data_IF_619539985604
#
_entry.id   IF_619539985604
#
_cell.length_a   1.000
_cell.length_b   1.000
_cell.length_c   1.000
_cell.angle_alpha   90.00
_cell.angle_beta   90.00
_cell.angle_gamma   90.00
#
_symmetry.space_group_name_H-M   'P 1'
#
loop_
_entity.id
_entity.type
_entity.pdbx_description
1 polymer ?
#
# COMPACT_ATOMS: atom_id res chain seq x y z
N UNK A 1 -17.40 -16.37 12.06
CA UNK A 1 -16.92 -16.39 10.47
C UNK A 1 -17.73 -17.12 9.42
N UNK A 2 -18.36 -18.24 9.49
CA UNK A 2 -19.06 -19.03 8.06
C UNK A 2 -20.03 -17.82 8.18
N UNK A 3 -21.11 -17.67 9.17
CA UNK A 3 -21.81 -17.10 9.51
C UNK A 3 -21.86 -15.44 8.83
N UNK A 4 -20.98 -14.71 9.36
CA UNK A 4 -20.38 -13.43 8.89
C UNK A 4 -19.91 -13.63 7.44
N UNK A 5 -19.35 -14.64 6.85
CA UNK A 5 -18.52 -14.78 5.03
C UNK A 5 -20.28 -14.93 4.34
N UNK A 6 -21.44 -15.19 4.86
CA UNK A 6 -22.56 -15.59 4.84
C UNK A 6 -23.51 -14.31 4.55
N UNK A 7 -23.51 -13.61 5.55
CA UNK A 7 -23.87 -11.85 5.80
C UNK A 7 -23.09 -11.43 4.63
N UNK A 8 -22.03 -11.31 4.64
CA UNK A 8 -21.10 -10.70 3.34
C UNK A 8 -21.47 -10.89 1.99
N UNK A 9 -22.75 -11.92 2.12
CA UNK A 9 -22.52 -12.94 0.49
C UNK A 9 -23.65 -12.41 0.43
N UNK A 10 -24.69 -11.99 1.31
CA UNK A 10 -26.02 -11.93 1.15
C UNK A 10 -26.58 -10.20 0.96
N UNK A 11 -25.83 -9.70 -0.27
CA UNK A 11 -26.36 -8.17 -0.11
C UNK A 11 -27.59 -7.97 0.37
N UNK A 12 -28.87 -8.91 -0.58
CA UNK A 12 -30.18 -8.64 0.11
C UNK A 12 -30.87 -8.72 1.11
N UNK A 13 -30.09 -8.84 2.22
CA UNK A 13 -30.72 -8.95 3.61
C UNK A 13 -30.47 -7.77 4.03
N UNK A 14 -29.72 -7.00 3.63
CA UNK A 14 -29.58 -5.72 4.01
C UNK A 14 -30.93 -4.66 3.65
N UNK A 15 -30.87 -5.07 2.20
CA UNK A 15 -31.98 -4.12 1.19
C UNK A 15 -33.10 -4.47 1.59
N UNK A 16 -33.95 -4.91 2.43
CA UNK A 16 -35.17 -5.72 2.85
C UNK A 16 -35.45 -4.85 4.49
N UNK A 17 -34.28 -4.21 4.54
CA UNK A 17 -33.93 -3.13 6.12
C UNK A 17 -34.21 -1.97 5.77
N UNK A 18 -34.77 -1.02 5.39
CA UNK A 18 -34.92 -0.07 4.81
C UNK A 18 -34.01 1.42 5.86
N UNK A 19 -33.60 2.15 5.78
CA UNK A 19 -32.34 3.54 6.59
C UNK A 19 -33.52 3.08 7.79
N UNK A 20 -32.74 2.97 8.67
CA UNK A 20 -33.78 3.17 10.53
C UNK A 20 -33.30 4.69 10.73
N UNK A 21 -33.21 5.91 10.06
CA UNK A 21 -33.36 6.74 10.20
C UNK A 21 -33.69 7.74 8.85
N UNK A 22 -34.67 8.69 8.71
CA UNK A 22 -35.14 9.61 8.07
C UNK A 22 -34.21 10.41 7.42
N UNK A 23 -33.33 10.74 8.13
CA UNK A 23 -31.97 11.50 7.25
C UNK A 23 -30.53 11.36 8.20
N UNK A 24 -29.09 11.01 7.16
CA UNK A 24 -27.84 10.49 8.26
C UNK A 24 -27.98 12.23 9.08
N UNK A 25 -27.34 12.16 10.20
CA UNK A 25 -26.11 13.36 10.50
C UNK A 25 -25.16 13.39 9.81
N UNK A 26 -24.54 12.15 9.10
CA UNK A 26 -23.16 12.21 8.99
C UNK A 26 -23.15 11.12 7.19
N UNK A 27 -22.39 11.86 6.84
CA UNK A 27 -22.46 10.65 5.27
C UNK A 27 -20.74 10.68 5.29
N UNK A 28 -20.41 9.09 4.77
CA UNK A 28 -19.55 8.52 4.68
C UNK A 28 -19.21 8.17 3.52
N UNK A 29 -18.40 8.66 2.74
CA UNK A 29 -17.61 7.90 1.00
C UNK A 29 -16.84 7.36 0.82
N UNK A 30 -16.86 6.41 0.89
CA UNK A 30 -16.04 5.22 0.65
C UNK A 30 -16.01 4.12 2.56
N UNK A 31 -16.08 3.11 2.57
CA UNK A 31 -16.20 1.95 3.09
C UNK A 31 -15.24 0.95 3.57
N UNK A 32 -13.81 1.83 2.93
CA UNK A 32 -12.52 1.13 3.43
C UNK A 32 -12.32 1.38 4.94
N UNK A 33 -10.86 1.20 5.34
CA UNK A 33 -10.46 1.19 7.22
C UNK A 33 -10.64 2.82 7.13
N UNK A 34 -10.55 3.85 7.04
CA UNK A 34 -10.88 5.21 7.44
C UNK A 34 -12.58 5.53 7.55
N UNK A 35 -13.23 5.10 6.50
CA UNK A 35 -14.68 5.31 6.52
C UNK A 35 -15.65 4.16 7.29
N UNK A 36 -15.12 3.51 7.76
CA UNK A 36 -15.33 2.06 8.90
C UNK A 36 -15.12 2.74 9.97
N UNK A 37 -13.55 3.48 9.76
CA UNK A 37 -13.45 3.95 11.35
C UNK A 37 -14.57 5.18 11.84
N UNK A 38 -14.44 6.26 10.47
CA UNK A 38 -15.50 7.42 10.91
C UNK A 38 -16.85 6.96 11.35
N UNK A 39 -17.60 5.68 10.40
CA UNK A 39 -18.79 5.39 10.69
C UNK A 39 -18.95 5.10 12.08
N UNK A 40 -18.18 4.07 12.70
CA UNK A 40 -17.90 2.77 13.66
C UNK A 40 -18.23 4.31 14.85
N UNK A 41 -17.24 5.30 14.90
CA UNK A 41 -17.16 6.01 15.96
C UNK A 41 -18.25 6.56 15.85
N UNK A 42 -18.55 7.27 14.64
CA UNK A 42 -19.82 8.18 14.80
C UNK A 42 -20.98 7.69 15.30
N UNK A 43 -21.36 6.71 14.96
CA UNK A 43 -22.41 5.12 15.67
C UNK A 43 -22.77 5.62 16.85
N UNK A 44 -21.22 4.90 17.29
CA UNK A 44 -21.13 5.03 18.82
C UNK A 44 -21.07 6.27 19.56
N UNK A 45 -21.14 7.27 18.94
CA UNK A 45 -21.55 8.81 19.91
C UNK A 45 -22.64 9.39 19.56
N UNK A 46 -23.45 8.15 18.90
CA UNK A 46 -24.87 8.24 19.22
C UNK A 46 -25.74 8.91 17.44
N UNK A 47 -24.94 9.20 16.79
CA UNK A 47 -25.02 10.14 15.41
C UNK A 47 -25.55 8.87 14.37
N UNK A 48 -26.91 9.76 13.88
CA UNK A 48 -27.15 9.10 11.88
C UNK A 48 -26.14 8.54 11.04
N UNK A 49 -25.80 8.11 10.83
CA UNK A 49 -24.39 7.60 10.02
C UNK A 49 -24.86 6.85 8.89
N UNK A 50 -24.63 7.37 7.34
CA UNK A 50 -24.97 6.75 6.28
C UNK A 50 -23.51 6.43 5.60
N UNK A 51 -23.29 5.45 5.20
CA UNK A 51 -21.93 4.85 4.86
C UNK A 51 -22.05 4.43 3.12
N UNK A 52 -21.79 4.88 2.66
CA UNK A 52 -21.79 4.33 0.92
C UNK A 52 -20.37 3.68 0.23
N UNK A 53 -20.61 3.06 -0.71
CA UNK A 53 -19.27 2.49 -1.15
C UNK A 53 -19.70 1.97 -2.82
N UNK A 54 -19.28 1.94 -3.71
CA UNK A 54 -18.74 1.63 -5.20
C UNK A 54 -18.76 0.12 -5.08
N UNK A 55 -17.82 -0.36 -4.22
CA UNK A 55 -17.71 -1.66 -4.16
C UNK A 55 -18.57 -2.48 -3.95
N UNK A 56 -18.91 -3.90 -4.12
CA UNK A 56 -19.85 -4.98 -3.77
C UNK A 56 -19.33 -5.58 -2.12
N UNK A 57 -17.99 -4.90 -1.49
CA UNK A 57 -17.57 -4.96 -0.44
C UNK A 57 -16.85 -3.89 0.10
N UNK A 58 -16.88 -4.00 1.56
CA UNK A 58 -16.36 -3.36 2.57
C UNK A 58 -14.90 -3.61 2.30
N UNK A 59 -14.04 -2.56 3.10
CA UNK A 59 -12.45 -2.73 3.75
C UNK A 59 -11.44 -2.06 2.48
N UNK A 60 -11.95 -2.06 0.83
CA UNK A 60 -10.90 -1.11 0.62
C UNK A 60 -9.35 -1.60 0.56
N UNK A 61 -8.65 -1.29 0.44
CA UNK A 61 -7.55 -1.05 -0.06
C UNK A 61 -7.23 -1.94 1.63
N UNK A 62 -7.56 -1.71 2.41
CA UNK A 62 -7.15 -2.40 3.92
C UNK A 62 -7.25 -3.83 3.58
N UNK A 63 -8.21 -4.70 2.86
CA UNK A 63 -8.54 -5.94 2.67
C UNK A 63 -6.96 -6.49 1.43
N UNK A 64 -6.24 -5.67 0.98
CA UNK A 64 -5.57 -6.02 0.80
C UNK A 64 -3.85 -5.95 1.57
N UNK A 65 -3.52 -4.86 2.33
CA UNK A 65 -2.73 -4.37 2.91
C UNK A 65 -1.82 -5.41 3.68
N UNK A 66 -0.63 -4.72 4.09
CA UNK A 66 0.21 -5.42 5.03
C UNK A 66 -0.32 -5.34 6.55
N UNK A 67 -1.13 -4.34 6.72
CA UNK A 67 -1.48 -4.04 7.89
C UNK A 67 -0.91 -3.60 9.16
N UNK A 68 0.50 -2.63 8.94
CA UNK A 68 0.70 -1.84 10.24
C UNK A 68 0.47 -0.77 10.40
N UNK A 69 0.05 -0.96 11.97
CA UNK A 69 -0.77 0.62 12.52
C UNK A 69 0.84 1.28 13.22
N UNK A 70 0.42 2.55 13.17
CA UNK A 70 1.34 3.26 14.62
C UNK A 70 0.70 4.18 15.83
N UNK A 71 1.58 3.64 16.59
CA UNK A 71 0.14 4.21 17.76
C UNK A 71 1.80 4.68 18.65
N UNK A 72 1.71 5.72 19.58
CA UNK A 72 2.47 6.22 20.70
C UNK A 72 1.84 6.31 21.72
N UNK A 73 2.32 5.67 22.88
CA UNK A 73 1.82 5.87 24.27
C UNK A 73 0.84 4.64 24.47
N UNK A 74 0.55 3.61 23.73
CA UNK A 74 -0.49 2.60 23.72
C UNK A 74 -0.20 1.87 25.03
N UNK A 75 -1.35 0.77 25.69
CA UNK A 75 -1.72 0.42 26.48
C UNK A 75 -0.51 -0.97 26.40
N UNK A 76 -0.17 -1.55 25.04
CA UNK A 76 0.71 -2.54 24.64
C UNK A 76 2.04 -2.27 24.39
N UNK A 77 2.58 -1.41 24.63
CA UNK A 77 3.84 -0.77 24.98
C UNK A 77 3.94 -0.62 26.52
N UNK A 78 3.11 -0.23 27.11
CA UNK A 78 2.94 0.14 28.75
C UNK A 78 3.64 -1.13 29.20
N UNK A 79 2.66 -2.41 28.47
CA UNK A 79 2.79 -3.64 28.75
C UNK A 79 3.94 -4.53 28.77
N UNK A 80 4.45 -4.28 27.38
CA UNK A 80 5.90 -4.13 27.04
C UNK A 80 7.13 -3.93 27.74
N UNK A 81 6.80 -2.48 29.02
CA UNK A 81 8.10 -1.93 29.34
C UNK A 81 8.71 -1.14 28.10
N UNK A 82 7.94 -0.48 27.04
CA UNK A 82 8.04 0.72 26.52
C UNK A 82 7.90 2.00 26.81
N UNK A 83 8.74 2.71 26.98
CA UNK A 83 8.29 3.96 27.03
C UNK A 83 8.52 4.88 25.51
N UNK A 84 7.13 5.55 25.50
CA UNK A 84 7.08 6.09 24.00
C UNK A 84 5.50 7.29 24.41
N UNK A 85 5.97 8.56 23.92
CA UNK A 85 4.92 9.42 23.93
C UNK A 85 4.78 10.27 22.45
N UNK A 86 3.94 10.80 22.36
CA UNK A 86 3.51 12.00 21.02
C UNK A 86 4.35 12.75 20.71
N UNK A 87 5.24 13.35 21.22
CA UNK A 87 7.06 13.99 20.77
C UNK A 87 7.84 13.44 20.39
N UNK A 88 7.94 12.11 21.23
CA UNK A 88 9.33 10.98 20.33
C UNK A 88 8.45 10.44 19.20
N UNK A 89 7.17 10.34 19.22
CA UNK A 89 6.98 9.43 17.54
C UNK A 89 6.95 11.08 16.56
N UNK A 90 6.51 12.53 17.15
CA UNK A 90 6.79 13.22 16.20
C UNK A 90 8.49 14.12 15.89
N UNK A 91 9.10 13.46 16.88
CA UNK A 91 10.22 13.30 16.27
C UNK A 91 10.91 12.76 15.15
N UNK A 92 10.67 10.99 15.64
CA UNK A 92 10.72 10.65 14.48
C UNK A 92 10.31 10.92 12.98
N UNK A 93 9.15 11.75 13.06
CA UNK A 93 8.78 11.82 11.59
C UNK A 93 9.28 12.86 10.91
N UNK A 94 9.61 14.15 12.16
CA UNK A 94 10.73 15.20 11.63
C UNK A 94 12.04 14.55 10.84
N UNK A 95 12.80 13.37 11.54
CA UNK A 95 14.01 12.84 10.95
C UNK A 95 13.84 12.13 9.70
N UNK A 96 12.64 11.51 9.90
CA UNK A 96 12.20 10.63 8.76
C UNK A 96 11.78 10.90 7.43
N UNK A 97 10.65 12.33 7.53
CA UNK A 97 9.75 12.93 6.71
C UNK A 97 10.97 14.26 6.18
N UNK A 98 12.09 14.80 6.75
CA UNK A 98 12.46 16.17 7.08
C UNK A 98 12.00 17.08 7.32
N UNK A 99 12.11 17.99 8.46
CA UNK A 99 11.72 19.40 8.71
C UNK A 99 10.88 19.89 7.68
N UNK A 100 9.90 20.33 7.55
CA UNK A 100 9.55 21.13 6.33
C UNK A 100 8.67 20.57 4.67
N UNK A 101 9.09 19.57 4.84
CA UNK A 101 8.42 18.97 3.64
C UNK A 101 7.24 18.23 4.02
N UNK A 102 6.13 18.18 5.18
CA UNK A 102 5.34 17.48 5.37
C UNK A 102 4.42 18.59 6.36
N UNK A 103 3.44 18.40 6.07
CA UNK A 103 2.51 19.26 6.95
C UNK A 103 2.40 18.58 8.56
N UNK A 104 3.13 19.82 9.26
CA UNK A 104 4.00 19.32 10.64
C UNK A 104 2.52 19.46 11.65
N UNK A 105 1.17 20.29 11.52
CA UNK A 105 0.48 20.83 12.26
C UNK A 105 -0.39 18.95 12.19
N UNK A 106 -0.69 18.86 10.85
CA UNK A 106 -1.56 17.00 10.83
C UNK A 106 -1.03 16.12 11.06
N UNK A 107 0.55 16.10 11.18
CA UNK A 107 1.43 14.93 11.86
C UNK A 107 1.63 14.56 13.22
N UNK A 108 1.46 16.11 13.80
CA UNK A 108 1.48 16.22 14.73
C UNK A 108 0.24 16.07 16.01
N UNK A 109 -0.56 16.23 15.25
CA UNK A 109 -2.16 15.99 15.52
C UNK A 109 -2.48 14.14 15.38
N UNK A 110 -2.11 13.92 14.89
CA UNK A 110 -1.59 12.39 14.61
C UNK A 110 -0.85 11.44 15.33
N UNK A 111 -0.05 12.06 15.64
CA UNK A 111 1.04 11.53 16.64
C UNK A 111 0.28 12.01 17.99
N UNK A 112 -0.27 12.81 18.63
CA UNK A 112 -1.14 12.84 19.78
C UNK A 112 -2.55 11.19 19.95
N UNK A 113 -3.10 11.45 18.72
CA UNK A 113 -4.27 10.43 18.81
C UNK A 113 -4.11 9.12 18.26
N UNK A 114 -2.77 8.95 17.71
CA UNK A 114 -2.33 7.06 17.34
C UNK A 114 -2.20 6.30 18.34
N UNK A 115 -2.05 6.56 19.45
CA UNK A 115 -2.05 5.73 20.74
C UNK A 115 -3.42 5.68 21.31
N UNK A 116 -4.31 6.17 21.17
CA UNK A 116 -5.83 6.13 21.76
C UNK A 116 -6.54 5.42 20.66
N UNK A 117 -6.14 5.77 19.57
CA UNK A 117 -6.59 4.58 18.37
C UNK A 117 -6.27 3.58 18.22
N UNK A 118 -5.09 3.15 18.39
CA UNK A 118 -4.46 1.83 18.53
C UNK A 118 -5.40 0.93 19.90
N UNK A 119 -5.22 1.53 20.86
CA UNK A 119 -6.31 1.29 21.87
C UNK A 119 -7.74 1.18 21.59
N UNK A 120 -8.29 1.86 21.35
CA UNK A 120 -9.84 1.70 20.97
C UNK A 120 -10.11 0.56 20.01
N UNK A 121 -9.00 -0.07 18.66
CA UNK A 121 -9.14 -0.71 18.59
C UNK A 121 -8.92 -2.31 18.65
N UNK A 122 -7.88 -2.34 19.57
CA UNK A 122 -7.74 -3.29 20.75
C UNK A 122 -9.06 -3.54 21.79
N UNK A 123 -9.74 -2.79 22.16
CA UNK A 123 -10.84 -2.89 22.91
C UNK A 123 -11.97 -3.61 22.28
N UNK A 124 -12.17 -2.96 21.02
CA UNK A 124 -13.00 -3.88 19.48
C UNK A 124 -12.49 -4.73 19.58
N UNK A 125 -11.88 -5.24 20.25
CA UNK A 125 -10.94 -7.10 19.94
C UNK A 125 -10.28 -7.14 19.07
N UNK A 126 -9.66 -6.46 17.99
CA UNK A 126 -8.34 -6.54 17.19
C UNK A 126 -7.78 -7.68 17.20
N UNK A 127 -7.44 -8.75 16.53
CA UNK A 127 -6.31 -9.40 16.90
C UNK A 127 -5.34 -8.75 16.21
N UNK A 128 -4.66 -8.48 17.43
CA UNK A 128 -2.85 -7.60 17.40
C UNK A 128 -1.85 -8.89 17.09
N UNK A 129 -2.16 -10.63 17.00
CA UNK A 129 -1.17 -11.26 17.21
C UNK A 129 -0.69 -11.43 18.15
N UNK A 130 0.48 -10.92 18.51
CA UNK A 130 1.77 -11.49 19.95
C UNK A 130 1.37 -10.01 20.30
N UNK A 131 1.08 -9.18 20.39
CA UNK A 131 0.76 -7.84 20.69
C UNK A 131 2.34 -6.99 20.84
N UNK A 132 3.11 -7.12 20.29
CA UNK A 132 4.19 -6.54 20.53
C UNK A 132 4.79 -5.52 19.43
N UNK A 133 4.69 -4.78 20.06
CA UNK A 133 4.98 -3.40 19.29
C UNK A 133 7.03 -3.68 18.25
N UNK A 134 6.65 -3.14 17.49
CA UNK A 134 8.33 -3.11 16.47
C UNK A 134 8.92 -2.15 15.85
N UNK A 135 9.92 -1.63 15.65
CA UNK A 135 10.56 -0.31 15.43
C UNK A 135 10.28 -0.04 13.84
N UNK A 136 9.35 -1.13 13.15
CA UNK A 136 9.09 -0.84 11.23
C UNK A 136 10.07 -1.83 10.42
N UNK A 137 9.60 -2.09 9.39
CA UNK A 137 10.46 -2.78 8.72
C UNK A 137 11.59 -2.27 7.50
N UNK A 138 10.44 -0.73 7.00
CA UNK A 138 10.76 -0.11 5.97
C UNK A 138 11.53 1.33 6.31
N UNK A 139 11.17 1.35 7.78
CA UNK A 139 11.23 3.01 8.48
C UNK A 139 11.79 2.91 9.89
N UNK A 140 13.12 2.96 10.05
CA UNK A 140 13.78 2.33 11.54
C UNK A 140 13.29 3.96 12.51
N UNK A 141 12.40 3.26 13.06
CA UNK A 141 11.69 4.13 14.39
C UNK A 141 12.86 4.44 15.76
N UNK A 142 12.77 5.10 16.11
CA UNK A 142 13.73 5.07 17.61
C UNK A 142 12.72 4.12 18.40
N UNK A 143 11.75 4.47 18.33
CA UNK A 143 11.20 3.66 19.77
C UNK A 143 10.13 2.71 18.77
N UNK A 144 9.84 1.75 19.23
CA UNK A 144 9.17 0.50 18.83
C UNK A 144 7.28 0.62 18.90
N UNK A 145 7.16 1.05 17.85
CA UNK A 145 5.57 1.63 17.65
C UNK A 145 4.50 1.37 17.00
N UNK A 146 5.36 -0.02 15.99
CA UNK A 146 4.45 -0.54 15.03
C UNK A 146 3.57 -1.86 15.55
N UNK A 147 2.25 -1.90 14.76
CA UNK A 147 1.39 -2.78 15.58
C UNK A 147 1.06 -3.60 13.91
N UNK A 148 0.96 -4.98 14.17
CA UNK A 148 0.11 -6.08 12.71
C UNK A 148 -0.70 -6.39 13.25
N UNK A 149 -1.81 -6.55 12.30
CA UNK A 149 -3.27 -7.34 12.64
C UNK A 149 -2.86 -8.72 12.21
N UNK A 150 -3.29 -9.38 12.94
CA UNK A 150 -3.09 -10.99 12.46
C UNK A 150 -3.86 -11.26 11.19
N UNK A 151 -3.33 -11.96 10.29
CA UNK A 151 -3.56 -11.86 8.51
C UNK A 151 -3.63 -10.43 8.47
N UNK A 152 -2.90 -9.48 8.41
CA UNK A 152 -2.72 -8.27 7.96
C UNK A 152 -4.14 -7.21 8.80
N UNK A 153 -4.25 -5.92 7.31
CA UNK A 153 -5.19 -4.73 7.95
C UNK A 153 -6.81 -5.45 8.00
N UNK A 154 -6.80 -6.79 7.18
CA UNK A 154 -8.09 -7.38 7.54
C UNK A 154 -8.51 -7.50 8.63
N UNK A 155 -7.72 -7.34 10.02
CA UNK A 155 -7.78 -7.93 11.16
C UNK A 155 -8.03 -6.21 11.94
N UNK A 156 -8.34 -4.89 11.29
CA UNK A 156 -8.74 -3.93 11.76
C UNK A 156 -9.99 -3.96 10.52
N UNK A 157 -10.40 -4.39 9.65
CA UNK A 157 -11.71 -4.18 8.76
C UNK A 157 -12.61 -4.89 9.46
N UNK A 158 -12.18 -6.14 9.90
CA UNK A 158 -13.01 -7.20 10.52
C UNK A 158 -13.87 -6.71 11.80
N UNK A 159 -12.97 -6.00 13.22
CA UNK A 159 -13.37 -5.51 14.49
C UNK A 159 -13.87 -4.50 13.63
N UNK A 160 -13.89 -3.33 13.29
CA UNK A 160 -14.36 -2.08 12.56
C UNK A 160 -15.84 -1.92 12.59
N UNK A 161 -16.21 -3.16 11.52
CA UNK A 161 -17.11 -3.50 10.75
C UNK A 161 -17.69 -3.88 11.82
N UNK A 162 -17.99 -5.19 12.50
CA UNK A 162 -18.30 -5.81 13.41
C UNK A 162 -18.93 -4.94 14.52
N UNK A 163 -17.98 -3.81 14.74
CA UNK A 163 -18.20 -2.53 15.87
C UNK A 163 -20.02 -1.97 15.18
N UNK A 164 -19.67 -1.38 13.86
CA UNK A 164 -20.19 -0.59 13.10
C UNK A 164 -21.87 -1.61 12.87
N UNK A 165 -21.75 -2.91 12.92
CA UNK A 165 -22.72 -3.42 12.49
C UNK A 165 -23.88 -3.36 14.07
N UNK A 166 -23.62 -3.18 15.09
CA UNK A 166 -24.24 -3.10 16.20
C UNK A 166 -25.42 -2.16 15.76
N UNK A 167 -24.96 -0.96 15.41
CA UNK A 167 -25.85 0.05 15.06
C UNK A 167 -26.62 0.08 13.39
N UNK A 168 -26.65 -1.15 13.05
CA UNK A 168 -27.28 -1.19 11.96
C UNK A 168 -28.88 -1.33 11.99
N UNK A 169 -29.64 -1.64 13.62
CA UNK A 169 -30.67 -1.52 13.44
C UNK A 169 -31.39 -0.09 14.15
N UNK A 170 -30.55 0.31 14.35
CA UNK A 170 -30.61 2.03 15.24
C UNK A 170 -29.74 3.24 14.17
N UNK A 171 -28.89 3.51 14.39
CA UNK A 171 -28.23 4.51 13.90
C UNK A 171 -26.92 4.54 12.88
N UNK A 172 -26.90 3.09 12.29
CA UNK A 172 -25.99 3.29 11.17
C UNK A 172 -26.73 2.55 10.05
N UNK A 173 -26.58 2.77 8.91
CA UNK A 173 -26.88 1.93 7.76
C UNK A 173 -25.51 2.45 6.41
N UNK A 174 -25.16 0.83 5.80
CA UNK A 174 -24.25 0.74 4.88
C UNK A 174 -25.08 0.45 3.36
N UNK A 175 -24.88 1.48 2.14
CA UNK A 175 -24.96 0.89 0.80
C UNK A 175 -23.65 0.95 0.27
N UNK A 176 -23.49 0.12 0.14
CA UNK A 176 -22.54 -0.77 -1.05
C UNK A 176 -23.20 -0.79 -2.78
N UNK A 177 -22.51 -0.70 -3.26
CA UNK A 177 -22.88 -0.75 -5.08
C UNK A 177 -23.02 0.55 -5.26
N UNK A 178 -22.92 1.55 -4.10
CA UNK A 178 -23.32 2.82 -4.89
C UNK A 178 -22.50 3.84 -5.18
N UNK A 179 -22.40 4.15 -6.43
CA UNK A 179 -20.60 5.11 -6.95
C UNK A 179 -21.65 6.60 -6.43
N UNK A 180 -20.91 7.06 -5.91
CA UNK A 180 -20.61 8.44 -5.56
C UNK A 180 -20.29 9.66 -7.10
N UNK A 181 -21.06 10.15 -7.87
CA UNK A 181 -20.74 10.88 -9.04
C UNK A 181 -20.06 12.39 -8.57
N UNK A 182 -20.37 12.97 -7.71
CA UNK A 182 -20.12 14.19 -7.01
C UNK A 182 -20.69 14.21 -6.25
N UNK A 183 -20.05 16.25 -5.37
CA UNK A 183 -20.87 16.82 -4.09
C UNK A 183 -21.90 17.33 -4.45
N UNK A 184 -22.67 17.59 -3.55
CA UNK A 184 -23.91 18.45 -3.40
C UNK A 184 -23.20 19.87 -2.63
N UNK A 185 -23.61 21.02 -3.18
CA UNK A 185 -23.48 22.31 -1.92
C UNK A 185 -24.75 23.05 -2.19
N UNK A 186 -24.85 23.77 -1.03
CA UNK A 186 -26.21 25.16 -1.52
C UNK A 186 -25.46 26.06 -1.75
N UNK A 187 -26.89 27.62 -1.71
CA UNK A 187 -26.16 28.17 -2.35
C UNK A 187 -25.22 29.39 -1.82
N UNK A 188 -24.79 28.59 -0.62
CA UNK A 188 -23.59 29.63 0.22
C UNK A 188 -22.54 28.52 -0.06
N UNK A 189 -22.03 27.93 -0.92
CA UNK A 189 -21.08 26.49 -1.33
C UNK A 189 -21.11 25.63 0.17
N UNK A 190 -21.36 25.89 0.94
CA UNK A 190 -21.50 24.38 2.13
C UNK A 190 -22.11 23.35 1.49
N UNK A 191 -20.98 21.90 1.61
CA UNK A 191 -21.24 20.78 1.17
C UNK A 191 -22.47 20.15 1.75
N UNK A 192 -23.52 19.52 1.33
CA UNK A 192 -24.62 19.48 1.81
C UNK A 192 -25.11 17.91 1.82
N UNK A 193 -24.20 17.28 0.79
CA UNK A 193 -24.44 15.70 0.67
C UNK A 193 -23.20 15.30 -0.80
N UNK A 194 -24.46 14.50 -1.14
CA UNK A 194 -23.67 13.77 -2.44
C UNK A 194 -24.61 13.28 -3.33
N UNK A 195 -24.65 13.49 -4.72
CA UNK A 195 -25.05 12.74 -5.78
C UNK A 195 -24.48 11.35 -6.22
N UNK A 196 -25.68 10.17 -6.21
CA UNK A 196 -25.07 9.13 -6.38
C UNK A 196 -25.76 7.78 -7.13
N UNK A 197 -25.12 7.08 -7.78
CA UNK A 197 -25.60 6.52 -8.84
C UNK A 197 -25.94 4.30 -8.32
N UNK A 198 -26.96 4.17 -8.32
CA UNK A 198 -27.20 2.55 -7.62
C UNK A 198 -26.87 1.47 -8.06
N UNK A 199 -27.15 0.39 -7.89
CA UNK A 199 -26.85 -0.93 -8.25
C UNK A 199 -27.24 -0.93 -9.83
N UNK A 200 -28.87 -1.08 -9.35
CA UNK A 200 -29.91 -0.63 -11.00
C UNK A 200 -29.58 0.70 -11.41
N UNK A 201 -28.70 1.57 -11.52
CA UNK A 201 -28.25 2.78 -12.18
C UNK A 201 -29.16 3.91 -12.19
N UNK A 202 -30.15 3.24 -10.73
CA UNK A 202 -30.98 4.75 -10.49
C UNK A 202 -30.03 5.73 -10.01
N UNK A 203 -30.01 6.72 -10.32
CA UNK A 203 -29.47 8.27 -9.84
C UNK A 203 -30.24 8.88 -8.84
N UNK A 204 -29.75 8.87 -7.36
CA UNK A 204 -30.14 9.82 -6.22
C UNK A 204 -29.24 10.84 -5.51
N UNK A 205 -29.84 11.49 -4.50
CA UNK A 205 -29.31 12.53 -4.19
C UNK A 205 -29.44 12.31 -2.28
N UNK A 206 -28.13 11.74 -1.84
CA UNK A 206 -27.95 11.82 -0.14
C UNK A 206 -27.70 12.85 0.30
N UNK A 207 -28.48 13.70 0.93
CA UNK A 207 -28.49 14.44 2.21
C UNK A 207 -27.86 14.57 3.27
N UNK A 208 -26.94 15.52 3.81
CA UNK A 208 -26.60 15.02 5.03
C UNK A 208 -25.86 16.34 5.85
N UNK A 209 -25.99 17.03 6.85
CA UNK A 209 -24.91 18.53 7.50
C UNK A 209 -24.14 18.11 7.09
N UNK A 210 -22.87 16.88 7.60
CA UNK A 210 -21.56 16.43 7.42
C UNK A 210 -21.68 15.47 6.52
N UNK A 211 -20.37 15.64 5.54
CA UNK A 211 -20.05 15.02 4.59
C UNK A 211 -18.44 14.50 5.24
N UNK A 212 -18.37 13.22 5.09
CA UNK A 212 -16.69 12.92 4.96
C UNK A 212 -16.22 11.80 4.11
N UNK A 213 -15.15 12.35 3.53
CA UNK A 213 -15.08 11.97 1.64
C UNK A 213 -13.61 11.03 2.72
N UNK A 214 -14.31 9.67 2.42
CA UNK A 214 -13.07 8.36 2.42
C UNK A 214 -12.74 7.81 1.59
N UNK A 215 -12.61 8.26 0.47
CA UNK A 215 -12.78 7.27 -0.91
C UNK A 215 -11.21 6.89 -1.22
N UNK A 216 -10.30 7.21 -0.48
CA UNK A 216 -8.71 6.50 -0.65
C UNK A 216 -7.82 7.08 -1.86
N UNK A 217 -7.07 6.94 -2.25
CA UNK A 217 -6.18 7.87 -3.40
C UNK A 217 -5.85 7.09 -4.48
N UNK A 218 -5.34 7.30 -5.17
CA UNK A 218 -5.26 7.63 -7.23
C UNK A 218 -4.49 6.18 -7.50
N UNK A 219 -4.07 5.76 -6.95
CA UNK A 219 -2.92 4.83 -7.19
C UNK A 219 -3.75 3.65 -8.06
N UNK A 220 -4.75 3.15 -8.53
CA UNK A 220 -5.75 2.60 -9.57
C UNK A 220 -6.34 3.11 -10.46
N UNK A 221 -6.09 5.02 -10.94
CA UNK A 221 -5.80 5.46 -11.70
C UNK A 221 -4.54 6.03 -12.79
N UNK A 222 -4.83 5.36 -13.79
CA UNK A 222 -3.04 5.24 -15.02
C UNK A 222 -3.05 6.60 -15.25
N UNK A 223 -4.29 7.79 -15.53
CA UNK A 223 -3.76 8.36 -16.32
C UNK A 223 -3.48 9.99 -15.01
N UNK A 224 -4.26 9.69 -13.97
CA UNK A 224 -3.70 10.77 -12.62
C UNK A 224 -2.09 9.92 -12.31
N UNK A 225 -1.99 8.84 -12.27
CA UNK A 225 -0.39 8.77 -12.08
C UNK A 225 0.57 9.20 -13.10
N UNK A 226 0.36 9.10 -14.62
CA UNK A 226 0.74 9.70 -15.08
C UNK A 226 0.88 11.81 -15.50
N UNK A 227 0.18 12.01 -15.02
CA UNK A 227 0.08 13.22 -15.02
C UNK A 227 0.44 13.72 -13.87
N UNK A 228 0.94 12.89 -12.75
CA UNK A 228 1.88 13.08 -11.87
C UNK A 228 2.79 12.67 -11.76
N UNK A 229 3.81 12.31 -12.67
CA UNK A 229 4.87 11.53 -13.60
C UNK A 229 5.63 10.38 -12.59
N UNK A 230 4.55 9.33 -12.44
CA UNK A 230 4.53 8.06 -12.00
C UNK A 230 4.62 6.83 -13.06
N UNK A 231 4.97 7.67 -14.86
CA UNK A 231 4.82 6.89 -15.66
C UNK A 231 5.62 5.09 -15.51
N UNK A 232 5.18 4.00 -16.04
CA UNK A 232 5.55 2.55 -15.51
C UNK A 232 5.26 2.09 -14.23
N UNK A 233 4.44 2.87 -13.55
CA UNK A 233 4.42 2.90 -12.04
C UNK A 233 3.26 1.47 -11.93
N UNK A 234 4.12 0.43 -11.27
CA UNK A 234 2.42 -0.82 -11.01
C UNK A 234 2.04 -0.54 -10.03
N UNK A 235 1.00 -0.29 -10.35
CA UNK A 235 -0.30 -0.30 -9.08
C UNK A 235 -0.29 -0.89 -8.06
N UNK A 236 0.00 -1.67 -6.26
CA UNK A 236 -0.51 -2.49 -5.96
C UNK A 236 -1.97 -1.93 -5.43
N UNK A 237 -2.40 -1.13 -5.64
CA UNK A 237 -3.96 -0.72 -5.14
C UNK A 237 -5.05 -1.45 -5.66
N UNK A 238 -6.25 -1.23 -5.15
CA UNK A 238 -7.24 -2.37 -5.65
C UNK A 238 -7.95 -0.84 -7.14
N UNK A 239 -8.39 -1.64 -8.14
CA UNK A 239 -8.77 -0.59 -9.21
C UNK A 239 -9.80 0.39 -9.07
N UNK A 240 -10.74 0.02 -7.72
CA UNK A 240 -11.54 1.11 -7.23
C UNK A 240 -11.24 2.33 -6.60
N UNK A 241 -9.99 2.40 -6.90
CA UNK A 241 -8.91 3.86 -5.99
C UNK A 241 -8.70 4.32 -7.01
N UNK A 242 -9.69 5.21 -7.39
CA UNK A 242 -9.30 6.54 -8.63
C UNK A 242 -9.32 7.49 -8.59
N UNK A 243 -9.19 8.38 -7.58
CA UNK A 243 -8.97 9.26 -7.02
C UNK A 243 -10.09 10.55 -7.20
N UNK A 244 -11.74 10.02 -6.94
CA UNK A 244 -12.43 10.51 -7.16
C UNK A 244 -12.60 11.99 -6.26
N UNK A 245 -12.56 11.96 -4.79
CA UNK A 245 -12.33 12.46 -3.97
C UNK A 245 -11.54 13.55 -4.22
N UNK A 246 -10.68 13.03 -5.00
CA UNK A 246 -9.71 14.54 -5.12
C UNK A 246 -9.93 15.88 -6.48
N UNK A 247 -11.21 14.99 -7.42
CA UNK A 247 -11.49 15.81 -8.68
C UNK A 247 -12.63 16.40 -7.68
N UNK A 248 -13.57 15.92 -6.34
CA UNK A 248 -14.24 16.67 -6.33
C UNK A 248 -13.82 17.66 -5.24
N UNK A 249 -12.87 17.82 -4.26
CA UNK A 249 -12.22 18.40 -3.35
C UNK A 249 -11.61 20.11 -4.60
N UNK A 250 -10.64 19.34 -5.40
CA UNK A 250 -10.29 20.02 -6.35
C UNK A 250 -11.27 21.21 -7.04
N UNK A 251 -12.46 20.92 -7.19
CA UNK A 251 -13.82 21.41 -8.12
C UNK A 251 -14.34 22.27 -6.83
N UNK A 252 -14.10 22.16 -6.02
CA UNK A 252 -14.89 23.09 -4.40
C UNK A 252 -13.49 24.09 -4.52
N UNK A 253 -12.61 24.12 -5.28
CA UNK A 253 -11.01 25.01 -4.45
C UNK A 253 -10.13 24.47 -3.43
N UNK A 254 -10.34 23.21 -2.94
CA UNK A 254 -9.35 22.54 -1.78
C UNK A 254 -7.95 22.86 -2.74
N UNK A 255 -6.90 23.17 -1.69
CA UNK A 255 -6.07 23.00 -2.43
C UNK A 255 -4.80 21.31 -2.94
N UNK A 256 -4.39 20.90 -3.42
CA UNK A 256 -3.74 19.53 -3.78
C UNK A 256 -2.01 20.02 -3.63
N UNK A 257 -1.75 19.02 -2.19
CA UNK A 257 -0.68 19.30 -1.82
C UNK A 257 0.12 17.68 -2.10
N UNK A 258 1.48 17.60 -2.39
CA UNK A 258 1.97 16.32 -2.48
C UNK A 258 1.89 15.43 -3.53
N UNK A 259 0.96 15.70 -4.03
CA UNK A 259 0.61 15.12 -5.38
C UNK A 259 1.90 14.16 -6.35
N UNK A 260 2.80 14.24 -6.55
CA UNK A 260 3.96 13.95 -7.05
C UNK A 260 4.76 12.87 -5.83
N UNK A 261 4.23 12.89 -4.36
CA UNK A 261 4.91 11.89 -4.16
C UNK A 261 4.08 10.37 -3.91
N UNK A 262 4.60 9.18 -4.05
CA UNK A 262 4.02 7.91 -3.71
C UNK A 262 5.21 7.10 -2.92
N UNK A 263 4.67 6.31 -2.22
CA UNK A 263 5.29 5.04 -1.77
C UNK A 263 5.84 3.66 -2.52
N UNK A 264 6.78 3.89 -2.83
CA UNK A 264 7.43 3.22 -3.96
C UNK A 264 8.23 2.00 -3.35
N UNK A 265 8.17 0.82 -4.10
CA UNK A 265 9.01 0.08 -3.13
C UNK A 265 9.73 -0.92 -4.38
N UNK A 266 10.88 -0.68 -4.02
CA UNK A 266 11.92 -1.89 -4.87
C UNK A 266 11.82 -2.93 -5.27
N UNK A 267 11.31 -3.93 -6.39
CA UNK A 267 10.81 -4.60 -7.02
C UNK A 267 9.48 -5.49 -7.02
N UNK A 268 8.34 -5.14 -8.10
CA UNK A 268 7.30 -5.55 -8.11
C UNK A 268 7.59 -6.56 -9.43
N UNK A 269 6.97 -7.33 -9.23
CA UNK A 269 6.68 -8.47 -10.64
C UNK A 269 5.01 -8.06 -10.57
N UNK A 270 4.38 -8.64 -12.08
CA UNK A 270 3.08 -8.63 -11.70
C UNK A 270 2.55 -9.79 -11.48
N UNK A 271 2.05 -10.34 -10.90
CA UNK A 271 1.58 -11.63 -10.27
C UNK A 271 0.27 -12.12 -11.17
N UNK A 272 -0.41 -11.36 -11.81
CA UNK A 272 -1.53 -11.80 -12.25
C UNK A 272 -2.29 -10.73 -13.38
N UNK A 273 -2.35 -11.04 -14.73
CA UNK A 273 -3.55 -9.36 -15.46
C UNK A 273 -4.69 -9.22 -14.74
N UNK A 274 -5.21 -9.70 -13.88
CA UNK A 274 -6.44 -9.28 -13.35
C UNK A 274 -6.33 -8.33 -11.87
N UNK A 275 -5.49 -9.09 -11.13
CA UNK A 275 -4.88 -8.15 -10.19
C UNK A 275 -3.83 -7.46 -9.88
N UNK A 276 -3.76 -6.49 -9.32
CA UNK A 276 -2.32 -5.45 -9.40
C UNK A 276 -1.61 -5.73 -7.94
N UNK A 277 -1.60 -7.01 -7.83
CA UNK A 277 -0.68 -7.45 -6.99
C UNK A 277 0.90 -7.84 -7.65
N UNK A 278 1.80 -7.61 -6.81
CA UNK A 278 3.18 -7.15 -7.20
C UNK A 278 4.06 -8.67 -6.70
N UNK A 279 5.22 -9.51 -7.15
CA UNK A 279 5.97 -10.10 -5.82
C UNK A 279 7.39 -9.00 -5.68
N UNK A 280 7.92 -9.72 -5.16
CA UNK A 280 9.07 -10.02 -4.98
C UNK A 280 10.36 -10.82 -5.50
N UNK A 281 11.32 -10.67 -5.97
CA UNK A 281 12.40 -11.59 -6.73
C UNK A 281 12.97 -11.80 -5.47
N UNK A 282 13.26 -13.16 -4.90
CA UNK A 282 13.80 -13.04 -3.29
C UNK A 282 14.75 -14.60 -3.51
N UNK A 283 14.87 -15.32 -4.78
CA UNK A 283 15.37 -15.86 -4.69
C UNK A 283 17.29 -16.31 -4.98
N UNK A 284 17.56 -14.80 -4.68
CA UNK A 284 18.93 -14.56 -5.36
C UNK A 284 19.88 -14.02 -3.98
N UNK A 285 20.83 -14.12 -3.90
CA UNK A 285 22.32 -13.48 -2.89
C UNK A 285 22.88 -12.69 -3.77
N UNK A 286 22.43 -11.63 -3.75
CA UNK A 286 23.20 -10.35 -4.34
C UNK A 286 22.72 -9.96 -5.66
N UNK A 287 21.55 -9.96 -5.93
CA UNK A 287 21.23 -9.40 -7.39
C UNK A 287 21.21 -8.19 -7.68
N UNK A 288 21.59 -7.46 -8.79
CA UNK A 288 21.59 -6.33 -8.89
C UNK A 288 20.31 -5.13 -9.66
N UNK A 289 20.48 -3.93 -9.27
CA UNK A 289 19.47 -3.11 -10.07
C UNK A 289 20.21 -2.69 -11.08
N UNK A 290 19.39 -2.50 -12.10
CA UNK A 290 20.22 -2.04 -13.34
C UNK A 290 19.41 -1.37 -13.94
N UNK A 291 19.66 0.48 -14.60
CA UNK A 291 18.79 1.13 -15.19
C UNK A 291 18.53 0.79 -16.71
N UNK A 292 17.83 1.61 -17.45
CA UNK A 292 17.83 1.42 -19.08
C UNK A 292 18.95 1.50 -19.48
N UNK A 293 20.41 2.51 -19.04
CA UNK A 293 21.15 3.01 -19.62
C UNK A 293 22.16 1.72 -19.15
N UNK A 294 21.77 0.41 -18.91
CA UNK A 294 23.20 -0.88 -18.48
C UNK A 294 23.87 -0.37 -17.38
N UNK A 295 23.45 0.76 -16.42
CA UNK A 295 23.89 1.29 -15.01
C UNK A 295 23.17 0.63 -14.30
N UNK A 296 24.45 0.01 -13.07
CA UNK A 296 24.00 -0.46 -11.13
C UNK A 296 23.40 1.04 -11.22
N UNK A 297 22.96 1.03 -10.32
CA UNK A 297 21.89 2.12 -9.25
C UNK A 297 22.28 2.36 -7.94
N UNK A 298 22.35 1.56 -7.30
CA UNK A 298 22.82 1.76 -5.72
C UNK A 298 23.32 -0.02 -5.30
N UNK A 299 23.44 0.25 -3.59
CA UNK A 299 23.89 -0.74 -2.83
C UNK A 299 22.51 -1.94 -2.50
N UNK A 300 22.13 -2.74 -3.38
CA UNK A 300 21.15 -3.35 -2.90
C UNK A 300 20.81 -4.10 -1.93
N UNK A 301 21.99 -4.02 -1.08
CA UNK A 301 21.89 -4.90 0.59
C UNK A 301 22.00 -3.92 1.54
N UNK A 302 22.13 -2.75 1.01
CA UNK A 302 21.70 -1.46 1.91
C UNK A 302 20.58 -1.68 3.12
N UNK A 303 20.60 -1.37 4.20
CA UNK A 303 19.46 -1.11 5.37
C UNK A 303 18.21 -0.40 4.82
N UNK A 304 18.75 1.04 4.29
CA UNK A 304 17.77 1.90 4.60
C UNK A 304 16.67 1.80 3.16
N UNK A 305 15.67 1.34 3.52
CA UNK A 305 14.52 1.39 2.28
C UNK A 305 14.25 2.53 1.52
N UNK A 306 14.39 4.01 2.50
CA UNK A 306 14.05 5.03 1.76
C UNK A 306 15.11 5.31 0.47
N UNK A 307 16.50 5.20 0.47
CA UNK A 307 17.40 5.32 -0.28
C UNK A 307 16.97 4.34 -1.58
N UNK A 308 16.93 2.94 -1.02
CA UNK A 308 15.91 1.90 -2.15
C UNK A 308 15.25 2.68 -2.70
N UNK A 309 13.95 3.07 -2.20
CA UNK A 309 12.38 3.87 -2.80
C UNK A 309 12.92 5.28 -3.51
N UNK A 310 13.96 5.84 -3.46
CA UNK A 310 14.31 7.11 -4.31
C UNK A 310 15.10 6.67 -5.34
N UNK A 311 16.27 5.99 -5.10
CA UNK A 311 16.66 5.07 -5.85
C UNK A 311 15.79 4.74 -7.53
N UNK A 312 14.91 3.91 -7.00
CA UNK A 312 14.13 3.34 -7.96
C UNK A 312 13.05 4.73 -8.61
N UNK A 313 12.42 5.34 -7.66
CA UNK A 313 11.59 6.48 -8.10
C UNK A 313 12.46 7.45 -9.08
N UNK A 314 13.62 7.49 -8.91
CA UNK A 314 14.59 8.20 -9.99
C UNK A 314 15.27 7.58 -11.46
N UNK A 315 14.99 6.45 -11.31
CA UNK A 315 15.10 4.86 -12.24
C UNK A 315 14.63 6.05 -13.33
N UNK A 316 15.25 6.18 -14.97
CA UNK A 316 15.42 6.24 -15.92
C UNK A 316 13.51 5.88 -16.28
N UNK A 317 12.46 6.19 -16.45
CA UNK A 317 11.57 5.60 -16.92
C UNK A 317 10.82 5.09 -15.51
N UNK A 318 11.49 4.73 -14.80
CA UNK A 318 10.55 3.96 -13.57
C UNK A 318 10.87 2.69 -14.11
N UNK A 319 12.50 2.42 -14.74
CA UNK A 319 12.03 0.38 -15.03
C UNK A 319 13.48 0.50 -14.63
N UNK A 320 13.26 -0.65 -13.73
CA UNK A 320 14.53 -0.96 -13.10
C UNK A 320 14.49 -2.83 -13.67
N UNK A 321 15.63 -3.54 -13.98
CA UNK A 321 16.19 -4.54 -14.67
C UNK A 321 16.33 -5.23 -12.80
N UNK A 322 15.97 -6.37 -12.15
CA UNK A 322 16.89 -7.31 -11.21
C UNK A 322 17.69 -8.21 -11.82
N UNK A 323 18.97 -7.84 -11.86
CA UNK A 323 20.09 -8.70 -12.88
C UNK A 323 20.76 -9.61 -11.93
N UNK A 324 21.14 -11.15 -12.17
CA UNK A 324 21.52 -12.30 -11.44
C UNK A 324 22.32 -13.32 -12.13
N UNK A 325 23.02 -13.96 -11.93
CA UNK A 325 23.43 -15.33 -12.64
C UNK A 325 22.61 -16.84 -11.57
N UNK A 326 22.86 -17.70 -12.30
CA UNK A 326 22.73 -18.74 -11.25
C UNK A 326 23.41 -18.62 -10.66
N UNK A 327 24.40 -18.64 -10.46
CA UNK A 327 25.75 -18.58 -9.19
C UNK A 327 25.04 -18.42 -7.80
N UNK A 328 24.55 -16.78 -8.21
CA UNK A 328 23.40 -16.44 -7.12
C UNK A 328 22.11 -16.73 -6.89
N UNK A 329 21.56 -18.09 -7.26
CA UNK A 329 20.39 -18.50 -6.71
C UNK A 329 20.39 -19.38 -5.19
N UNK A 330 19.99 -18.82 -4.49
CA UNK A 330 19.70 -19.40 -3.21
C UNK A 330 19.21 -21.12 -3.39
N UNK A 331 20.12 -21.97 -3.10
CA UNK A 331 19.10 -23.57 -2.94
C UNK A 331 18.07 -23.32 -2.97
N UNK A 332 17.34 -24.31 -3.14
CA UNK A 332 15.51 -24.71 -2.66
C UNK A 332 14.67 -23.56 -2.13
N UNK A 333 15.34 -22.25 -2.30
CA UNK A 333 14.64 -20.91 -2.32
C UNK A 333 13.51 -20.75 -3.44
N UNK A 334 12.18 -20.58 -2.67
CA UNK A 334 10.92 -20.39 -3.95
C UNK A 334 10.90 -18.93 -4.13
N UNK A 335 10.93 -18.99 -5.55
CA UNK A 335 11.26 -17.32 -6.01
C UNK A 335 10.06 -16.55 -5.50
N UNK A 336 9.26 -16.64 -4.94
CA UNK A 336 8.17 -15.96 -4.55
C UNK A 336 7.25 -15.80 -3.66
N UNK A 337 7.20 -14.16 -2.97
CA UNK A 337 6.45 -14.15 -1.52
C UNK A 337 5.31 -12.88 -2.22
N UNK A 338 4.06 -13.19 -2.82
CA UNK A 338 3.11 -11.91 -2.80
C UNK A 338 3.07 -11.93 -1.38
N UNK A 339 3.41 -10.37 -1.35
CA UNK A 339 2.93 -9.50 0.74
C UNK A 339 2.06 -10.52 0.94
N UNK A 340 2.47 -9.54 2.05
CA UNK A 340 1.93 -10.27 3.71
C UNK A 340 0.88 -11.04 3.67
N UNK A 341 0.48 -11.46 2.52
CA UNK A 341 -1.35 -12.45 2.37
C UNK A 341 -1.19 -13.82 1.82
N UNK A 342 -0.30 -14.64 1.23
CA UNK A 342 -0.03 -15.95 1.14
C UNK A 342 1.18 -15.75 0.24
N UNK A 343 2.11 -16.16 0.86
CA UNK A 343 3.62 -16.52 -0.07
C UNK A 343 2.89 -17.99 -0.86
N UNK A 344 2.37 -17.74 -2.21
CA UNK A 344 2.67 -18.64 -3.33
C UNK A 344 4.44 -18.51 -3.87
N UNK A 345 4.64 -20.05 -3.27
CA UNK A 345 6.23 -20.50 -3.22
C UNK A 345 6.14 -21.08 -4.83
N UNK A 346 6.18 -20.52 -5.91
CA UNK A 346 6.63 -20.81 -7.35
C UNK A 346 7.96 -21.49 -6.95
N UNK A 347 8.19 -22.96 -8.23
CA UNK A 347 9.61 -23.40 -8.27
C UNK A 347 9.81 -22.68 -9.25
N UNK A 348 11.92 -22.34 -9.62
CA UNK A 348 12.26 -21.25 -10.21
C UNK A 348 11.75 -21.26 -11.60
N UNK A 349 12.46 -22.79 -12.41
CA UNK A 349 12.11 -22.61 -13.57
C UNK A 349 10.85 -22.69 -14.28
N UNK A 350 9.72 -22.88 -13.82
CA UNK A 350 8.26 -22.91 -14.23
C UNK A 350 7.71 -21.60 -14.42
N UNK A 351 8.68 -20.80 -13.45
CA UNK A 351 7.90 -19.18 -13.01
C UNK A 351 9.23 -18.62 -13.62
N UNK A 352 10.30 -18.48 -14.06
CA UNK A 352 11.37 -17.52 -15.24
C UNK A 352 10.28 -17.53 -16.43
N UNK A 353 9.91 -19.36 -17.13
CA UNK A 353 9.86 -19.55 -18.25
C UNK A 353 8.64 -18.73 -18.21
N UNK A 354 7.13 -18.80 -17.35
CA UNK A 354 6.34 -17.97 -17.32
C UNK A 354 6.51 -16.16 -17.53
N UNK A 355 7.40 -15.75 -16.68
CA UNK A 355 7.72 -14.34 -17.16
C UNK A 355 8.53 -14.27 -18.14
N UNK A 356 9.40 -15.02 -18.89
CA UNK A 356 9.87 -14.87 -20.09
C UNK A 356 8.71 -14.85 -20.85
N UNK A 357 7.73 -15.49 -21.43
CA UNK A 357 6.80 -15.82 -22.45
C UNK A 357 6.27 -13.89 -22.49
N UNK A 358 5.96 -13.66 -20.76
CA UNK A 358 5.10 -12.34 -20.78
C UNK A 358 5.92 -11.27 -21.23
N UNK A 359 7.27 -11.30 -21.30
CA UNK A 359 8.45 -10.59 -21.66
C UNK A 359 8.75 -9.56 -20.66
N UNK A 360 8.56 -10.25 -19.38
CA UNK A 360 9.23 -9.57 -18.00
C UNK A 360 10.50 -10.03 -17.29
N UNK A 361 10.73 -10.92 -18.03
CA UNK A 361 12.28 -11.80 -18.08
C UNK A 361 12.80 -12.50 -19.01
N UNK A 362 14.24 -12.23 -18.80
CA UNK A 362 14.78 -12.68 -20.27
C UNK A 362 16.32 -13.42 -19.19
N UNK A 363 17.19 -13.89 -20.23
CA UNK A 363 17.73 -15.93 -20.00
C UNK A 363 18.42 -15.83 -21.47
N UNK A 364 19.93 -15.65 -20.54
CA UNK A 364 20.76 -15.59 -22.10
C UNK A 364 22.20 -16.49 -21.35
N UNK A 365 23.06 -16.85 -22.26
CA UNK A 365 24.57 -17.88 -21.54
C UNK A 365 25.35 -16.75 -21.47
N UNK A 366 25.53 -15.57 -22.04
CA UNK A 366 26.82 -14.38 -21.65
C UNK A 366 25.53 -13.17 -20.97
N UNK A 367 26.76 -12.26 -20.58
CA UNK A 367 26.41 -10.89 -20.21
C UNK A 367 25.60 -10.29 -21.18
N UNK A 368 26.69 -10.29 -22.67
CA UNK A 368 25.83 -9.45 -23.84
C UNK A 368 25.14 -9.74 -24.50
N UNK A 369 24.74 -10.84 -24.56
CA UNK A 369 23.40 -11.39 -25.00
C UNK A 369 22.27 -11.30 -24.35
N UNK A 370 22.63 -11.19 -22.61
CA UNK A 370 21.57 -10.29 -21.78
C UNK A 370 20.92 -9.18 -22.47
N UNK A 371 22.02 -8.24 -22.59
CA UNK A 371 22.18 -6.86 -22.57
C UNK A 371 21.37 -6.60 -23.85
N UNK A 372 21.95 -7.49 -25.02
CA UNK A 372 20.82 -7.75 -26.23
C UNK A 372 19.72 -8.05 -26.40
N UNK A 373 19.59 -8.84 -25.93
CA UNK A 373 17.44 -9.23 -25.60
C UNK A 373 16.59 -8.83 -24.58
N UNK A 374 17.85 -8.10 -23.27
CA UNK A 374 16.65 -6.53 -22.90
C UNK A 374 16.73 -5.75 -23.69
N UNK A 375 17.31 -5.30 -24.24
CA UNK A 375 17.79 -3.82 -25.30
C UNK A 375 18.27 -2.98 -24.54
N UNK A 376 19.50 -3.03 -23.78
CA UNK A 376 20.62 -2.39 -22.76
C UNK A 376 21.79 -1.87 -23.86
N UNK A 377 22.55 -0.92 -23.64
CA UNK A 377 23.55 -0.42 -24.22
C UNK A 377 24.98 -1.96 -23.65
N UNK A 378 24.66 -2.60 -24.49
CA UNK A 378 25.70 -3.90 -24.48
C UNK A 378 27.19 -3.29 -23.82
N UNK A 379 28.09 -2.85 -24.36
CA UNK A 379 29.18 -2.08 -23.57
C UNK A 379 29.29 -1.67 -22.13
N UNK A 380 28.32 -0.69 -21.71
CA UNK A 380 27.93 -0.10 -20.67
C UNK A 380 27.30 -1.20 -19.41
N UNK A 381 26.44 -2.24 -20.11
CA UNK A 381 26.22 -3.30 -19.13
C UNK A 381 27.02 -4.06 -19.06
N UNK A 382 27.73 -4.40 -19.82
CA UNK A 382 29.27 -5.47 -19.58
C UNK A 382 29.79 -4.96 -18.62
N UNK A 383 30.29 -3.95 -19.05
CA UNK A 383 31.48 -2.76 -18.11
C UNK A 383 30.82 -3.01 -16.07
N UNK A 384 29.73 -2.65 -16.57
CA UNK A 384 28.95 -2.56 -15.19
C UNK A 384 29.06 -4.12 -14.04
N UNK A 385 28.78 -5.28 -14.51
CA UNK A 385 28.93 -6.21 -14.24
C UNK A 385 30.28 -6.75 -14.45
N UNK A 386 31.52 -6.22 -15.30
CA UNK A 386 32.87 -6.42 -14.99
C UNK A 386 33.39 -5.96 -13.55
N UNK A 387 32.75 -4.18 -13.40
CA UNK A 387 32.75 -3.93 -12.15
C UNK A 387 32.40 -4.08 -10.72
N UNK A 388 31.72 -4.76 -11.20
CA UNK A 388 30.50 -5.34 -9.80
C UNK A 388 31.45 -6.73 -9.34
N UNK A 389 31.93 -7.67 -10.18
CA UNK A 389 33.08 -8.61 -10.15
C UNK A 389 34.10 -8.28 -9.70
N UNK A 390 34.72 -7.07 -10.03
CA UNK A 390 35.84 -6.72 -9.95
C UNK A 390 35.74 -6.43 -8.23
N UNK A 391 34.64 -5.52 -7.87
CA UNK A 391 34.15 -5.33 -6.30
C UNK A 391 34.39 -6.46 -5.24
N UNK A 392 33.62 -7.66 -5.80
CA UNK A 392 33.52 -9.28 -5.34
C UNK A 392 35.01 -9.39 -4.84
N UNK A 393 35.83 -9.33 -5.65
CA UNK A 393 36.96 -10.14 -5.84
C UNK A 393 37.95 -9.48 -4.87
N UNK A 394 37.79 -7.91 -5.01
CA UNK A 394 39.00 -7.43 -4.12
C UNK A 394 38.39 -7.12 -2.73
N UNK A 395 36.74 -6.41 -2.36
CA UNK A 395 36.13 -6.08 -1.57
C UNK A 395 35.90 -4.45 -1.69
N UNK A 396 35.68 -4.12 -2.90
CA UNK A 396 35.79 -2.53 -2.75
C UNK A 396 34.51 -2.22 -4.28
N UNK A 397 33.29 -2.62 -3.90
CA UNK A 397 32.48 -1.98 -4.06
C UNK A 397 32.26 -1.05 -4.23
N UNK A 398 31.88 -0.30 -5.43
CA UNK A 398 31.67 1.18 -6.16
C UNK A 398 30.58 1.68 -4.75
N UNK A 399 29.19 0.75 -4.46
CA UNK A 399 28.30 1.36 -3.73
C UNK A 399 27.95 1.06 -2.57
N UNK A 400 29.39 0.45 -2.16
CA UNK A 400 29.77 0.06 -0.54
C UNK A 400 29.21 -1.18 -0.13
N UNK A 401 28.90 -2.11 -1.16
CA UNK A 401 28.54 -3.05 -0.37
C UNK A 401 29.38 -3.91 0.46
N UNK A 402 29.24 -4.43 1.36
CA UNK A 402 30.14 -5.48 2.46
C UNK A 402 30.21 -6.83 2.90
N UNK A 403 28.83 -7.34 2.10
CA UNK A 403 28.89 -8.50 2.05
C UNK A 403 29.44 -9.12 1.21
N UNK A 404 30.05 -10.52 1.37
CA UNK A 404 30.73 -11.46 0.79
C UNK A 404 29.65 -11.86 -0.73
N UNK A 405 29.58 -11.19 -1.53
CA UNK A 405 28.64 -11.86 -2.87
C UNK A 405 29.34 -12.70 -3.58
N UNK A 406 28.65 -13.44 -4.43
CA UNK A 406 28.72 -14.39 -5.60
C UNK A 406 29.12 -13.27 -6.61
N UNK A 407 30.33 -13.44 -7.39
CA UNK A 407 30.08 -12.75 -8.46
C UNK A 407 29.23 -13.65 -9.83
N UNK A 408 29.07 -12.37 -10.80
CA UNK A 408 28.23 -12.80 -11.97
C UNK A 408 29.19 -13.33 -12.76
N UNK A 409 29.95 -14.52 -13.14
CA UNK A 409 31.31 -15.22 -13.39
C UNK A 409 30.93 -16.04 -14.86
N UNK A 410 29.75 -16.68 -14.33
CA UNK A 410 29.12 -18.15 -15.43
C UNK A 410 27.89 -18.21 -15.28
N UNK A 411 26.93 -18.26 -16.65
CA UNK A 411 25.81 -18.28 -16.61
C UNK A 411 24.78 -19.62 -16.17
N UNK A 412 23.81 -19.64 -16.63
CA UNK A 412 22.81 -18.69 -17.58
C UNK A 412 22.95 -17.30 -16.37
N UNK A 413 22.87 -16.09 -17.11
CA UNK A 413 22.40 -14.74 -16.77
C UNK A 413 20.69 -14.76 -16.75
N UNK A 414 20.31 -13.90 -15.87
CA UNK A 414 18.86 -13.35 -15.84
C UNK A 414 18.97 -12.38 -16.18
N UNK A 415 17.88 -11.82 -16.23
CA UNK A 415 17.11 -10.10 -16.44
C UNK A 415 15.92 -10.17 -15.73
N UNK A 416 14.91 -9.24 -15.31
CA UNK A 416 13.80 -9.11 -14.96
C UNK A 416 13.52 -7.96 -14.38
N UNK A 417 12.20 -7.51 -15.54
CA UNK A 417 11.76 -6.31 -15.45
C UNK A 417 11.00 -5.63 -13.85
#
# INVERSE_FOLDING_TARGET
IIEAVKNALNPDAAEEAGMPFEQPDVLVIGAGMAGLTTAARAAELGLNVLIVDQAATYGGSANVAGGTLLGAGTRMQKEAGIEDDPDLCFADFVRLGGAGNFNEEIAREFAEISGEAVDWLDDLGTDFGDRVPYYGVYQPLNVARNYSGKGGARAFVVSLYAELEKYFSTNAYMMLNTYVTGLVTNDEGAVIGAKARLADGTETTLLAPATVICTGGYAGNEELLNKYNFENVLSTSPACVTGDGYAWLEELGAPLTNMDFCTAYAGGIPTSDDFRSFGYFNATNGALWINTNGERMANETGADSHVKSETWANAPHNIVYTVFSSEMLIPDAKVFSTGAWGSVKEEFDPYMESLIEKGLAWKADTVEELAEKVGLPVDTFAATIAAYNDGCANGNDPFGRTAQEVAMANGPFYAVK
#
